data_IF_578727150868
#
_entry.id   IF_578727150868
#
_cell.length_a   1.000
_cell.length_b   1.000
_cell.length_c   1.000
_cell.angle_alpha   90.00
_cell.angle_beta   90.00
_cell.angle_gamma   90.00
#
_symmetry.space_group_name_H-M   'P 1'
#
loop_
_entity.id
_entity.type
_entity.pdbx_description
1 polymer ?
#
# COMPACT_ATOMS: atom_id res chain seq x y z
N UNK A 1 1.45 -12.08 18.64
CA UNK A 1 2.98 -12.59 18.17
C UNK A 1 2.84 -11.12 16.81
N UNK A 2 3.99 -10.38 16.39
CA UNK A 2 3.92 -9.38 15.65
C UNK A 2 4.38 -10.47 14.18
N UNK A 3 3.15 -10.69 12.87
CA UNK A 3 3.82 -11.44 11.57
C UNK A 3 4.55 -10.55 11.36
N UNK A 4 5.79 -10.47 11.09
CA UNK A 4 6.44 -10.38 9.98
C UNK A 4 6.08 -10.31 8.55
N UNK A 5 5.47 -9.29 7.59
CA UNK A 5 4.85 -9.76 6.21
C UNK A 5 6.30 -8.95 5.59
N UNK A 6 6.63 -9.85 4.41
CA UNK A 6 7.44 -9.68 3.56
C UNK A 6 6.61 -9.71 2.17
N UNK A 7 7.21 -8.41 1.99
CA UNK A 7 6.45 -8.16 0.45
C UNK A 7 7.53 -8.74 -0.53
N UNK A 8 6.74 -8.57 -1.60
CA UNK A 8 7.58 -9.47 -2.86
C UNK A 8 7.10 -8.33 -3.84
N UNK A 9 8.31 -7.95 -4.79
CA UNK A 9 8.49 -7.08 -5.77
C UNK A 9 7.46 -7.61 -6.84
N UNK A 10 6.55 -6.91 -7.26
CA UNK A 10 5.00 -7.29 -8.25
C UNK A 10 3.75 -7.57 -7.77
N UNK A 11 4.25 -7.71 -6.25
CA UNK A 11 3.10 -8.35 -5.47
C UNK A 11 1.60 -7.37 -5.42
N UNK A 12 0.49 -7.89 -5.43
CA UNK A 12 -0.86 -7.02 -5.60
C UNK A 12 -1.26 -6.69 -4.26
N UNK A 13 -1.24 -5.58 -3.90
CA UNK A 13 -1.32 -5.20 -2.35
C UNK A 13 -2.87 -4.37 -2.60
N UNK A 14 -3.65 -4.84 -1.78
CA UNK A 14 -5.44 -4.04 -1.63
C UNK A 14 -5.04 -2.97 -1.38
N UNK A 15 -5.25 -1.67 -1.27
CA UNK A 15 -6.04 -0.47 -0.55
C UNK A 15 -6.75 -0.84 0.12
N UNK A 16 -6.32 -0.60 1.55
CA UNK A 16 -7.73 -0.31 2.62
C UNK A 16 -7.12 1.09 3.27
N UNK A 17 -7.94 2.06 2.79
CA UNK A 17 -7.39 3.52 3.35
C UNK A 17 -9.02 4.08 3.02
N UNK A 18 -8.92 5.95 3.47
CA UNK A 18 -9.87 6.63 2.84
C UNK A 18 -9.26 7.35 1.37
N UNK A 19 -10.48 7.12 0.34
CA UNK A 19 -10.12 7.94 -0.58
C UNK A 19 -9.52 9.23 -0.58
N UNK A 20 -8.17 9.31 -1.85
CA UNK A 20 -7.84 10.37 -2.09
C UNK A 20 -7.77 10.74 -3.26
N UNK A 21 -7.23 11.95 -3.67
CA UNK A 21 -7.16 12.81 -5.30
C UNK A 21 -6.53 12.00 -6.00
N UNK A 22 -7.44 11.42 -7.08
CA UNK A 22 -6.73 10.05 -7.94
C UNK A 22 -7.21 8.73 -7.68
N UNK A 23 -7.48 8.42 -6.75
CA UNK A 23 -8.37 6.83 -6.23
C UNK A 23 -9.70 6.69 -7.12
N UNK A 24 -9.47 5.90 -7.69
CA UNK A 24 -10.23 5.10 -8.54
C UNK A 24 -11.07 3.70 -7.96
N UNK A 25 -12.29 4.25 -7.87
CA UNK A 25 -13.30 3.02 -7.10
C UNK A 25 -13.05 1.23 -7.35
N UNK A 26 -12.93 1.07 -8.70
CA UNK A 26 -12.75 -0.29 -9.45
C UNK A 26 -11.39 -0.55 -9.36
N UNK A 27 -10.44 0.12 -9.34
CA UNK A 27 -8.98 -0.08 -8.90
C UNK A 27 -8.54 -0.54 -7.32
N UNK A 28 -9.06 -1.26 -6.95
CA UNK A 28 -8.57 -1.67 -5.63
C UNK A 28 -7.11 -2.35 -5.46
N UNK A 29 -6.39 -2.40 -6.43
CA UNK A 29 -5.32 -3.07 -6.24
C UNK A 29 -3.93 -2.40 -6.72
N UNK A 30 -2.59 -2.32 -5.76
CA UNK A 30 -1.54 -1.09 -6.21
C UNK A 30 -0.43 -2.33 -6.01
N UNK A 31 0.37 -2.16 -6.98
CA UNK A 31 1.57 -3.38 -7.10
C UNK A 31 2.59 -2.44 -6.16
N UNK A 32 3.63 -3.51 -5.17
CA UNK A 32 4.17 -3.54 -4.46
C UNK A 32 5.38 -3.27 -5.48
N UNK A 33 6.57 -2.09 -5.46
CA UNK A 33 7.54 -1.78 -6.33
C UNK A 33 8.70 -2.27 -5.42
N UNK A 34 9.06 -1.49 -4.29
CA UNK A 34 10.03 -1.41 -3.31
C UNK A 34 9.85 -0.86 -1.86
N UNK A 35 10.37 -1.50 -0.88
CA UNK A 35 10.67 -0.46 0.10
C UNK A 35 11.52 1.06 -0.01
N UNK A 36 10.65 1.88 0.86
CA UNK A 36 11.28 3.13 0.70
C UNK A 36 12.00 3.58 2.29
N UNK A 37 11.15 3.11 3.49
CA UNK A 37 11.53 3.03 4.72
C UNK A 37 11.14 1.94 5.25
N UNK A 38 11.67 1.99 6.85
CA UNK A 38 10.61 0.81 7.44
C UNK A 38 9.21 0.80 7.98
N UNK A 39 9.01 2.23 7.88
CA UNK A 39 7.20 2.35 7.74
C UNK A 39 6.18 2.51 6.50
N UNK A 40 7.42 2.90 5.62
CA UNK A 40 7.01 3.38 3.86
C UNK A 40 7.22 2.80 2.58
N UNK A 41 5.98 2.25 2.00
CA UNK A 41 6.74 1.44 0.71
C UNK A 41 6.51 1.88 -0.47
N UNK A 42 7.11 1.81 -1.06
CA UNK A 42 6.44 2.45 -3.05
C UNK A 42 5.84 1.57 -3.28
N UNK A 43 4.34 1.96 -3.75
CA UNK A 43 3.81 1.33 -4.73
C UNK A 43 3.49 2.00 -6.12
N UNK A 44 2.98 0.79 -7.04
CA UNK A 44 2.06 1.77 -8.39
C UNK A 44 1.18 1.79 -8.59
N UNK A 45 -0.15 2.26 -8.05
CA UNK A 45 -1.04 2.54 -8.63
C UNK A 45 -1.45 3.52 -9.90
N UNK A 46 -2.61 2.89 -10.74
CA UNK A 46 -3.09 3.96 -11.88
C UNK A 46 -1.52 4.32 -12.33
N UNK A 47 -1.02 3.53 -13.11
CA UNK A 47 0.26 3.66 -13.79
C UNK A 47 1.96 5.16 -12.62
N UNK A 48 0.93 5.28 -11.61
CA UNK A 48 2.16 6.81 -10.74
C UNK A 48 2.65 5.39 -10.18
N UNK A 49 3.65 6.28 -9.56
CA UNK A 49 4.38 6.02 -8.10
C UNK A 49 3.80 6.84 -7.28
N UNK A 50 3.94 5.98 -6.20
CA UNK A 50 3.32 6.53 -4.88
C UNK A 50 4.10 5.91 -3.16
N UNK A 51 4.20 6.55 -2.79
CA UNK A 51 4.70 6.10 -1.24
C UNK A 51 3.65 6.24 -0.25
N UNK A 52 3.23 4.94 0.00
CA UNK A 52 2.30 4.89 1.20
C UNK A 52 3.03 4.05 2.13
N UNK A 53 1.94 4.88 3.53
CA UNK A 53 2.40 3.54 4.68
C UNK A 53 2.26 2.55 5.02
N UNK A 54 3.15 1.33 5.17
CA UNK A 54 2.96 0.35 5.74
C UNK A 54 2.04 -0.30 6.50
N UNK A 55 2.05 0.75 7.35
CA UNK A 55 1.21 0.14 8.57
C UNK A 55 -0.21 1.34 8.63
N UNK A 56 -1.15 1.10 7.86
CA UNK A 56 -2.19 1.56 8.24
C UNK A 56 -3.16 0.60 9.35
N UNK A 57 -2.40 1.25 10.23
CA UNK A 57 -3.35 0.56 11.51
C UNK A 57 -4.51 2.07 11.99
N UNK A 58 -5.29 1.63 11.65
CA UNK A 58 -6.40 2.37 12.66
C UNK A 58 -6.87 1.25 13.50
N UNK A 59 -6.49 1.13 14.75
CA UNK A 59 -7.09 0.34 16.35
C UNK A 59 -8.85 0.57 15.59
N UNK A 60 -9.47 -0.18 15.58
CA UNK A 60 -11.02 -0.43 15.50
C UNK A 60 -10.89 -0.19 17.09
N UNK A 61 -11.62 0.95 17.60
CA UNK A 61 -12.01 0.86 19.28
C UNK A 61 -13.19 1.82 19.09
#
# INVERSE_FOLDING_TARGET
MKTTITLVKGQNLRYIGRPFPGYITDTNYMTFLSDHSVFEIKVLYNEKEMIVNRFDIKPVG
#
